data_IF_792004603720
#
_entry.id   IF_792004603720
#
_cell.length_a   1.000
_cell.length_b   1.000
_cell.length_c   1.000
_cell.angle_alpha   90.00
_cell.angle_beta   90.00
_cell.angle_gamma   90.00
#
_symmetry.space_group_name_H-M   'P 1'
#
loop_
_entity.id
_entity.type
_entity.pdbx_description
1 polymer ?
#
# COMPACT_ATOMS: atom_id res chain seq x y z
N UNK A 1 54.18 -3.23 19.69
CA UNK A 1 53.04 -2.38 19.78
C UNK A 1 52.64 -3.45 20.48
N UNK A 2 51.76 -3.48 21.59
CA UNK A 2 51.18 -4.77 22.42
C UNK A 2 49.85 -4.35 21.62
N UNK A 3 48.64 -5.52 22.35
CA UNK A 3 47.21 -5.58 21.90
C UNK A 3 46.33 -4.44 21.94
N UNK A 4 46.68 -3.74 23.04
CA UNK A 4 45.82 -2.39 23.95
C UNK A 4 46.13 -1.65 22.89
N UNK A 5 47.22 -1.03 22.23
CA UNK A 5 47.89 -0.26 21.66
C UNK A 5 47.70 -0.56 20.19
N UNK A 6 47.47 -1.50 19.62
CA UNK A 6 46.91 -1.39 18.54
C UNK A 6 45.50 -1.38 18.28
N UNK A 7 44.76 -1.69 18.98
CA UNK A 7 43.29 -1.32 19.12
C UNK A 7 42.65 0.15 18.90
N UNK A 8 43.99 1.33 20.39
CA UNK A 8 43.17 2.31 20.52
C UNK A 8 44.02 3.28 19.39
N UNK A 9 44.81 2.59 18.56
CA UNK A 9 45.40 3.02 16.85
C UNK A 9 44.74 2.87 16.31
N UNK A 10 43.79 1.83 15.84
CA UNK A 10 42.95 1.44 14.51
C UNK A 10 41.57 2.14 14.93
N UNK A 11 41.28 2.51 16.04
CA UNK A 11 40.16 3.16 16.88
C UNK A 11 40.26 4.90 16.52
N UNK A 12 41.45 4.72 16.83
CA UNK A 12 41.57 6.99 16.37
C UNK A 12 41.28 6.67 14.69
N UNK A 13 42.40 5.85 14.08
CA UNK A 13 42.31 6.21 12.76
C UNK A 13 40.57 5.86 12.32
N UNK A 14 40.20 5.54 12.76
CA UNK A 14 38.47 5.52 12.03
C UNK A 14 38.22 6.34 12.61
N UNK A 15 37.91 6.88 13.78
CA UNK A 15 37.77 8.44 14.78
C UNK A 15 38.22 9.87 13.45
N UNK A 16 39.38 9.29 12.83
CA UNK A 16 39.72 10.51 12.01
C UNK A 16 39.47 10.30 10.88
N UNK A 17 38.29 9.44 10.15
CA UNK A 17 38.21 9.14 8.91
C UNK A 17 39.33 8.33 7.83
N UNK A 18 40.50 8.39 8.36
CA UNK A 18 41.56 7.46 7.82
C UNK A 18 41.27 6.34 7.33
N UNK A 19 40.42 5.46 8.16
CA UNK A 19 40.11 4.40 7.34
C UNK A 19 38.88 4.12 7.63
N UNK A 20 37.63 3.43 6.52
CA UNK A 20 36.51 3.33 7.11
C UNK A 20 36.32 2.00 7.86
N UNK A 21 34.86 2.17 8.70
CA UNK A 21 34.58 1.09 9.58
C UNK A 21 34.33 0.14 8.86
N UNK A 22 33.88 -0.59 7.65
CA UNK A 22 33.79 -0.81 6.55
C UNK A 22 35.02 -1.69 5.74
N UNK A 23 35.98 -0.92 5.80
CA UNK A 23 37.04 -1.45 5.25
C UNK A 23 37.96 -2.72 7.01
N UNK A 24 37.95 -2.06 8.44
CA UNK A 24 38.33 -2.57 9.09
C UNK A 24 37.50 -4.04 9.25
N UNK A 25 36.15 -3.63 8.94
CA UNK A 25 35.13 -4.94 9.20
C UNK A 25 35.39 -6.18 8.43
N UNK A 26 35.58 -5.95 6.99
CA UNK A 26 35.88 -6.47 5.37
C UNK A 26 37.40 -7.37 6.11
N UNK A 27 38.43 -6.65 6.61
CA UNK A 27 39.39 -7.36 6.81
C UNK A 27 39.55 -8.39 7.75
N UNK A 28 38.79 -8.35 9.12
CA UNK A 28 38.47 -8.97 9.56
C UNK A 28 37.62 -10.11 9.21
N UNK A 29 38.08 -11.15 9.34
CA UNK A 29 37.74 -12.53 8.33
C UNK A 29 36.19 -13.44 9.71
N UNK A 30 35.41 -12.67 9.63
CA UNK A 30 33.95 -13.22 10.54
C UNK A 30 33.58 -14.31 10.14
N UNK A 31 33.46 -15.40 10.64
CA UNK A 31 31.96 -16.70 10.02
C UNK A 31 30.92 -15.42 9.52
N UNK A 32 30.67 -16.66 8.86
CA UNK A 32 29.07 -16.16 8.00
C UNK A 32 27.78 -15.67 8.59
N UNK A 33 28.05 -16.17 9.70
CA UNK A 33 26.82 -16.51 10.46
C UNK A 33 26.75 -14.62 11.42
N UNK A 34 28.19 -14.09 11.89
CA UNK A 34 28.55 -12.77 12.27
C UNK A 34 28.31 -11.86 11.38
N UNK A 35 28.51 -11.62 10.12
CA UNK A 35 28.43 -10.68 8.86
C UNK A 35 27.01 -10.39 8.99
N UNK A 36 26.27 -11.62 9.37
CA UNK A 36 24.90 -10.93 9.05
C UNK A 36 23.83 -10.53 10.36
N UNK A 37 24.90 -10.56 11.30
CA UNK A 37 24.19 -10.14 12.49
C UNK A 37 24.51 -8.49 12.19
N UNK A 38 25.95 -8.14 11.92
CA UNK A 38 26.19 -6.38 11.75
C UNK A 38 25.29 -6.01 10.46
N UNK A 39 24.99 -6.92 9.55
CA UNK A 39 23.78 -6.53 8.53
C UNK A 39 22.65 -6.36 9.26
N UNK A 40 22.16 -7.14 9.45
CA UNK A 40 20.85 -7.24 10.72
C UNK A 40 20.70 -6.09 11.52
N UNK A 41 21.61 -5.59 12.24
CA UNK A 41 22.18 -4.53 13.07
C UNK A 41 22.23 -2.90 12.47
N UNK A 42 22.30 -3.17 11.02
CA UNK A 42 21.81 -1.57 9.99
C UNK A 42 20.08 -1.80 9.88
N UNK A 43 19.06 -2.56 10.17
CA UNK A 43 18.49 -2.86 9.81
C UNK A 43 17.34 -2.05 10.83
N UNK A 44 18.00 -1.01 12.13
CA UNK A 44 17.24 -0.07 12.59
C UNK A 44 17.14 1.36 11.91
N UNK A 45 15.46 0.77 11.52
CA UNK A 45 14.91 2.27 10.11
C UNK A 45 14.58 3.28 11.43
N UNK A 46 16.17 4.12 11.57
CA UNK A 46 16.19 5.57 11.73
C UNK A 46 15.68 6.44 10.78
N UNK A 47 13.95 6.77 10.76
CA UNK A 47 13.28 7.35 10.07
C UNK A 47 14.42 8.67 10.22
N UNK A 48 15.21 9.85 9.15
CA UNK A 48 15.46 10.50 9.54
C UNK A 48 14.71 11.22 10.00
N UNK A 49 15.20 12.13 10.75
CA UNK A 49 14.72 13.81 11.20
C UNK A 49 13.99 14.76 10.16
N UNK A 50 14.72 14.77 9.27
CA UNK A 50 14.35 15.55 7.64
C UNK A 50 13.49 15.26 6.93
N UNK A 51 13.35 13.76 6.74
CA UNK A 51 12.15 13.10 6.49
C UNK A 51 11.09 13.52 6.71
N UNK A 52 11.05 12.90 8.65
CA UNK A 52 9.74 13.37 9.13
C UNK A 52 9.68 14.81 9.23
N UNK A 53 10.26 15.91 9.29
CA UNK A 53 10.02 17.71 9.17
C UNK A 53 9.17 17.36 7.66
N UNK A 54 9.96 17.28 6.74
CA UNK A 54 9.14 17.13 5.20
C UNK A 54 7.88 16.86 5.67
N UNK A 55 7.14 15.41 6.20
CA UNK A 55 5.95 14.89 5.67
C UNK A 55 5.41 15.76 6.56
N UNK A 56 5.35 16.17 8.11
CA UNK A 56 4.69 16.76 8.53
C UNK A 56 4.67 18.35 8.20
N UNK A 57 5.83 19.05 7.38
CA UNK A 57 5.38 20.59 6.38
C UNK A 57 4.61 20.13 5.90
N UNK A 58 4.61 19.01 4.80
CA UNK A 58 4.20 18.99 4.01
C UNK A 58 2.31 18.92 4.31
N UNK A 59 1.99 17.88 5.56
CA UNK A 59 0.76 17.88 5.76
C UNK A 59 0.06 19.45 6.68
N UNK A 60 0.71 19.91 7.60
CA UNK A 60 0.31 21.17 7.80
C UNK A 60 0.15 22.11 6.77
N UNK A 61 0.78 22.52 5.39
CA UNK A 61 0.78 22.60 4.22
C UNK A 61 -0.55 22.61 4.01
N UNK A 62 -1.10 21.28 3.41
CA UNK A 62 -2.34 20.87 2.82
C UNK A 62 -3.05 20.96 4.00
N UNK A 63 -3.16 21.36 4.95
CA UNK A 63 -4.47 21.43 6.39
C UNK A 63 -4.35 22.67 6.12
N UNK A 64 -3.10 23.53 6.36
CA UNK A 64 -3.37 25.02 6.60
C UNK A 64 -4.22 25.47 4.92
N UNK A 65 -4.24 25.31 3.66
CA UNK A 65 -4.70 25.47 2.50
C UNK A 65 -6.09 25.25 2.50
N UNK A 66 -6.26 24.12 2.86
CA UNK A 66 -7.78 23.67 3.62
C UNK A 66 -8.73 24.63 4.68
N UNK A 67 -8.20 25.16 5.51
CA UNK A 67 -8.36 26.11 6.30
C UNK A 67 -8.50 27.51 5.63
N UNK A 68 -7.44 28.07 4.94
CA UNK A 68 -7.40 28.91 4.41
C UNK A 68 -8.45 29.09 3.24
N UNK A 69 -8.58 28.29 2.49
CA UNK A 69 -9.56 28.07 1.27
C UNK A 69 -11.00 28.37 1.37
N UNK A 70 -11.30 27.23 3.10
CA UNK A 70 -12.92 27.29 3.76
C UNK A 70 -12.63 29.08 4.34
N UNK A 71 -12.01 29.45 5.00
CA UNK A 71 -11.92 31.00 5.52
C UNK A 71 -12.35 31.88 4.29
N UNK A 72 -11.79 32.12 3.26
CA UNK A 72 -12.29 33.00 2.36
C UNK A 72 -13.00 32.49 1.21
N UNK A 73 -14.29 31.78 1.27
CA UNK A 73 -14.47 30.88 0.26
C UNK A 73 -15.70 32.09 -0.42
N UNK A 74 -16.29 32.47 0.63
CA UNK A 74 -17.72 33.46 0.75
C UNK A 74 -17.11 34.80 -0.15
N UNK A 75 -15.65 34.97 0.37
CA UNK A 75 -15.00 36.17 -0.64
C UNK A 75 -14.72 36.25 -1.65
N UNK A 76 -14.57 34.82 -2.20
CA UNK A 76 -13.43 34.82 -3.25
C UNK A 76 -15.17 34.31 -4.75
N UNK A 77 -15.08 35.07 -5.86
CA UNK A 77 -15.82 34.27 -6.85
C UNK A 77 -15.34 32.75 -7.33
N UNK A 78 -15.73 32.16 -8.24
CA UNK A 78 -16.14 31.29 -8.81
C UNK A 78 -14.45 30.64 -9.76
N UNK A 79 -14.13 31.37 -10.42
CA UNK A 79 -12.73 31.45 -10.76
C UNK A 79 -11.93 31.31 -9.42
N UNK A 80 -11.74 32.30 -8.51
CA UNK A 80 -11.02 31.95 -7.46
C UNK A 80 -10.91 30.93 -6.77
N UNK A 81 -11.84 30.54 -6.40
CA UNK A 81 -12.33 29.10 -6.03
C UNK A 81 -11.56 27.64 -6.41
N UNK A 82 -11.78 27.97 -8.25
CA UNK A 82 -11.05 27.24 -9.25
C UNK A 82 -9.57 27.13 -8.66
N UNK A 83 -9.27 28.28 -9.02
CA UNK A 83 -7.57 28.87 -9.04
C UNK A 83 -7.18 28.57 -7.95
N UNK A 84 -7.50 28.49 -6.58
CA UNK A 84 -6.89 28.21 -4.98
C UNK A 84 -6.75 26.85 -4.60
N UNK A 85 -7.55 26.12 -5.36
CA UNK A 85 -8.06 24.48 -5.48
C UNK A 85 -7.38 24.02 -6.23
N UNK A 86 -7.61 23.89 -7.31
CA UNK A 86 -7.32 23.27 -8.58
C UNK A 86 -5.82 23.65 -9.08
N UNK A 87 -6.12 24.92 -9.39
CA UNK A 87 -4.66 25.72 -9.70
C UNK A 87 -3.38 25.18 -9.12
N UNK A 88 -3.24 25.52 -7.65
CA UNK A 88 -2.14 24.94 -6.87
C UNK A 88 -2.27 24.32 -6.53
N UNK A 89 -2.77 23.08 -6.69
CA UNK A 89 -2.58 21.33 -7.00
C UNK A 89 -1.46 21.33 -8.36
N UNK A 90 -2.26 22.02 -9.12
CA UNK A 90 -1.20 21.55 -10.18
C UNK A 90 0.08 22.28 -10.22
N UNK A 91 0.16 23.76 -9.58
CA UNK A 91 1.20 24.35 -9.49
C UNK A 91 2.05 23.32 -8.53
N UNK A 92 1.54 22.61 -7.68
CA UNK A 92 2.62 21.90 -6.65
C UNK A 92 2.67 20.70 -7.35
N UNK A 93 2.80 20.23 -7.76
CA UNK A 93 2.73 19.05 -8.83
C UNK A 93 3.86 19.22 -9.79
N UNK A 94 3.61 20.74 -10.70
CA UNK A 94 4.46 21.07 -11.54
C UNK A 94 6.36 21.24 -10.74
N UNK A 95 6.02 21.98 -9.59
CA UNK A 95 7.05 22.39 -9.17
C UNK A 95 7.90 20.80 -8.31
N UNK A 96 6.94 19.80 -8.80
CA UNK A 96 7.38 18.04 -7.82
C UNK A 96 7.77 18.02 -8.91
N UNK A 97 7.68 18.22 -10.09
CA UNK A 97 8.00 17.46 -11.43
C UNK A 97 9.85 18.14 -12.11
N UNK A 98 9.95 19.81 -11.43
CA UNK A 98 10.46 20.40 -11.90
C UNK A 98 11.96 20.36 -10.64
N UNK A 99 10.94 19.58 -9.82
CA UNK A 99 12.94 19.63 -8.83
C UNK A 99 13.36 18.08 -8.54
N UNK A 100 12.41 16.94 -9.12
CA UNK A 100 12.60 15.60 -9.48
C UNK A 100 13.33 15.60 -10.71
N UNK A 101 13.50 16.63 -11.25
CA UNK A 101 14.41 16.57 -12.80
C UNK A 101 15.55 17.07 -12.54
N UNK A 102 15.78 18.21 -11.49
CA UNK A 102 17.10 19.34 -11.05
C UNK A 102 17.50 18.26 -9.80
N UNK A 103 16.81 17.82 -9.32
CA UNK A 103 17.48 17.24 -7.68
C UNK A 103 17.24 15.70 -7.59
N UNK A 104 16.87 14.77 -8.30
CA UNK A 104 16.54 13.11 -8.00
C UNK A 104 16.29 13.04 -6.86
N UNK A 105 17.87 13.08 -6.46
CA UNK A 105 18.53 12.59 -5.17
C UNK A 105 17.57 13.21 -4.27
N UNK A 106 17.61 14.36 -4.53
CA UNK A 106 16.21 14.73 -3.04
C UNK A 106 14.74 14.75 -2.78
N UNK A 107 14.56 14.03 -1.55
CA UNK A 107 12.81 13.28 -1.87
C UNK A 107 11.94 14.75 -1.59
N UNK A 108 12.76 15.79 -1.92
CA UNK A 108 11.58 17.47 -1.47
C UNK A 108 10.86 17.42 -2.67
N UNK A 109 10.83 16.59 -4.28
CA UNK A 109 9.98 16.66 -5.45
C UNK A 109 9.06 15.68 -5.42
N UNK A 110 9.06 14.26 -4.35
CA UNK A 110 8.33 13.88 -4.19
C UNK A 110 7.03 14.51 -3.29
N UNK A 111 7.58 15.19 -2.29
CA UNK A 111 6.67 15.63 -1.15
C UNK A 111 5.90 16.88 -1.82
N UNK A 112 6.52 17.38 -2.87
CA UNK A 112 5.35 18.41 -3.39
C UNK A 112 4.36 17.18 -4.75
N UNK A 113 4.77 16.68 -5.34
CA UNK A 113 3.82 14.87 -6.01
C UNK A 113 2.65 15.05 -4.67
N UNK A 114 3.13 15.03 -3.84
CA UNK A 114 2.51 14.21 -2.21
C UNK A 114 1.36 15.37 -2.24
N UNK A 115 1.46 16.16 -2.07
CA UNK A 115 0.47 17.56 -1.92
C UNK A 115 -0.28 18.06 -3.15
N UNK A 116 0.41 18.17 -4.45
CA UNK A 116 -0.52 18.02 -5.65
C UNK A 116 -1.32 17.11 -6.00
N UNK A 117 -0.97 15.66 -5.53
CA UNK A 117 -1.89 14.54 -5.29
C UNK A 117 -2.76 14.40 -4.44
N UNK A 118 -3.01 15.27 -3.50
CA UNK A 118 -4.02 15.43 -2.73
C UNK A 118 -5.40 16.47 -3.58
N UNK A 119 -4.12 17.47 -3.52
CA UNK A 119 -5.65 18.80 -3.95
C UNK A 119 -6.07 18.50 -5.28
N UNK A 120 -4.95 17.84 -5.96
CA UNK A 120 -5.71 17.97 -7.58
C UNK A 120 -7.10 17.04 -7.62
N UNK A 121 -7.43 15.93 -6.97
CA UNK A 121 -8.75 15.72 -7.03
C UNK A 121 -9.68 16.51 -6.49
N UNK A 122 -9.45 16.55 -5.80
CA UNK A 122 -10.28 17.94 -4.83
C UNK A 122 -11.02 19.05 -5.50
N UNK A 123 -10.02 19.40 -5.72
CA UNK A 123 -9.66 21.25 -6.58
C UNK A 123 -10.32 20.73 -8.04
N UNK A 124 -10.47 19.76 -8.61
CA UNK A 124 -10.73 19.06 -9.71
C UNK A 124 -12.61 19.20 -9.37
N UNK A 125 -13.02 18.63 -8.31
CA UNK A 125 -14.63 18.09 -7.57
C UNK A 125 -15.19 19.73 -7.48
N UNK A 126 -14.35 20.67 -6.99
CA UNK A 126 -14.60 22.10 -6.78
C UNK A 126 -14.95 22.46 -8.30
N UNK A 127 -14.16 22.16 -8.92
CA UNK A 127 -14.75 22.77 -10.50
C UNK A 127 -15.68 22.02 -11.25
N UNK A 128 -16.05 21.14 -11.13
CA UNK A 128 -17.35 20.52 -11.43
C UNK A 128 -18.56 21.35 -10.67
N UNK A 129 -18.39 21.42 -9.50
CA UNK A 129 -19.29 22.12 -8.64
C UNK A 129 -19.57 24.08 -9.33
N UNK A 130 -18.67 24.19 -9.44
CA UNK A 130 -18.38 25.94 -9.46
C UNK A 130 -18.81 25.97 -11.13
N UNK A 131 -18.87 25.34 -11.86
CA UNK A 131 -19.54 24.81 -13.32
C UNK A 131 -21.06 24.42 -13.51
N UNK A 132 -21.31 24.27 -12.75
CA UNK A 132 -23.12 23.88 -12.26
C UNK A 132 -23.22 22.81 -12.65
N UNK A 133 -22.06 21.63 -13.09
CA UNK A 133 -22.70 20.54 -13.29
C UNK A 133 -22.78 20.08 -11.52
N UNK A 134 -24.50 19.47 -11.95
CA UNK A 134 -24.93 18.36 -11.30
C UNK A 134 -24.65 17.05 -11.18
N UNK A 135 -23.95 16.97 -9.59
CA UNK A 135 -23.94 15.54 -9.47
C UNK A 135 -24.80 14.54 -9.34
N UNK A 136 -25.93 14.54 -10.04
CA UNK A 136 -27.21 13.52 -10.26
C UNK A 136 -26.56 12.90 -11.27
N UNK A 137 -25.65 13.25 -12.43
CA UNK A 137 -24.99 12.21 -13.65
C UNK A 137 -23.61 12.41 -13.25
N UNK A 138 -23.04 11.10 -12.91
CA UNK A 138 -21.76 10.43 -12.32
C UNK A 138 -20.49 10.69 -13.42
N UNK A 139 -21.06 10.87 -14.85
CA UNK A 139 -20.57 10.48 -15.86
C UNK A 139 -19.49 11.89 -15.60
N UNK A 140 -19.90 13.75 -15.36
CA UNK A 140 -18.41 14.46 -15.34
C UNK A 140 -17.63 13.99 -14.34
N UNK A 141 -18.13 13.48 -13.36
CA UNK A 141 -17.18 13.21 -12.18
C UNK A 141 -16.04 11.94 -12.64
N UNK A 142 -16.95 10.69 -13.33
CA UNK A 142 -15.74 9.75 -13.90
C UNK A 142 -15.02 10.60 -15.01
N UNK A 143 -14.99 11.09 -15.65
CA UNK A 143 -14.59 11.48 -16.56
C UNK A 143 -13.41 12.39 -16.26
N UNK A 144 -13.65 13.15 -15.38
CA UNK A 144 -12.37 13.92 -14.48
C UNK A 144 -11.60 13.08 -13.48
N UNK A 145 -12.01 12.01 -12.98
CA UNK A 145 -10.78 11.14 -12.43
C UNK A 145 -10.35 9.93 -13.56
N UNK A 146 -11.24 10.29 -14.86
CA UNK A 146 -10.40 9.82 -16.13
C UNK A 146 -9.15 10.01 -16.18
N UNK A 147 -9.43 11.84 -16.57
CA UNK A 147 -8.24 12.67 -16.98
C UNK A 147 -7.61 13.16 -15.93
N UNK A 148 -7.59 12.84 -14.44
CA UNK A 148 -6.43 12.84 -13.79
C UNK A 148 -5.72 11.61 -13.45
N UNK A 149 -6.75 10.41 -13.85
CA UNK A 149 -5.84 9.17 -14.14
C UNK A 149 -4.22 9.20 -15.15
N UNK A 150 -4.69 9.71 -16.53
CA UNK A 150 -4.32 10.18 -17.19
C UNK A 150 -3.31 11.02 -17.33
N UNK A 151 -3.22 12.04 -16.62
CA UNK A 151 -2.10 12.93 -16.41
C UNK A 151 -1.18 12.30 -15.13
N UNK A 152 -1.98 11.65 -14.20
CA UNK A 152 -0.84 10.98 -13.48
C UNK A 152 0.38 10.23 -13.87
N UNK A 153 -0.56 9.60 -14.83
CA UNK A 153 0.54 8.47 -16.01
C UNK A 153 0.94 8.73 -16.71
N UNK A 154 0.97 9.82 -17.74
CA UNK A 154 1.54 10.38 -18.30
C UNK A 154 2.89 11.10 -17.53
N UNK A 155 2.61 11.93 -16.02
CA UNK A 155 3.55 12.18 -15.48
C UNK A 155 4.84 11.41 -14.93
N UNK A 156 3.92 10.24 -14.44
CA UNK A 156 4.74 8.95 -14.06
C UNK A 156 5.76 8.10 -15.17
N UNK A 157 5.10 8.21 -16.22
CA UNK A 157 5.75 7.76 -17.84
C UNK A 157 7.32 8.29 -17.87
N UNK A 158 7.45 9.68 -17.39
CA UNK A 158 8.51 10.45 -17.75
C UNK A 158 9.31 10.37 -16.12
N UNK A 159 9.01 10.80 -15.10
CA UNK A 159 9.45 10.56 -13.69
C UNK A 159 9.67 9.22 -13.01
N UNK A 160 9.19 8.41 -13.22
CA UNK A 160 9.58 7.18 -12.64
C UNK A 160 9.50 7.14 -11.51
N UNK A 161 8.46 7.15 -10.61
CA UNK A 161 8.14 8.26 -9.32
C UNK A 161 7.26 6.98 -8.56
N UNK A 162 7.21 6.38 -7.53
CA UNK A 162 6.26 5.66 -6.51
C UNK A 162 5.25 6.47 -6.26
N UNK A 163 5.61 7.68 -5.66
CA UNK A 163 4.44 8.55 -5.21
C UNK A 163 3.58 8.93 -6.15
N UNK A 164 4.18 9.69 -7.45
CA UNK A 164 2.81 9.28 -8.87
C UNK A 164 2.37 8.47 -9.38
N UNK A 165 3.36 6.95 -9.15
CA UNK A 165 2.79 5.80 -9.49
C UNK A 165 1.03 5.72 -8.41
N UNK A 166 1.73 5.85 -6.99
CA UNK A 166 0.50 5.88 -6.10
C UNK A 166 -1.09 6.31 -6.77
N UNK A 167 -0.81 7.94 -6.39
CA UNK A 167 -2.23 8.56 -7.44
C UNK A 167 -2.02 8.02 -8.63
N UNK A 168 -1.83 7.64 -9.62
CA UNK A 168 -1.52 6.80 -11.08
C UNK A 168 -3.12 5.58 -10.43
N UNK A 169 -2.43 5.01 -9.87
CA UNK A 169 -3.68 3.67 -9.51
C UNK A 169 -4.69 4.02 -8.62
N UNK A 170 -4.57 5.21 -7.63
CA UNK A 170 -5.57 5.05 -7.09
C UNK A 170 -6.70 6.26 -7.71
N UNK A 171 -6.77 7.21 -8.37
CA UNK A 171 -7.21 7.97 -9.05
C UNK A 171 -7.53 6.71 -10.46
N UNK A 172 -6.74 5.63 -10.79
CA UNK A 172 -7.34 4.77 -12.22
C UNK A 172 -8.37 4.04 -11.70
N UNK A 173 -8.68 3.55 -10.59
CA UNK A 173 -9.16 2.63 -9.53
C UNK A 173 -10.52 3.39 -8.59
N UNK A 174 -10.35 4.83 -8.28
CA UNK A 174 -11.82 5.71 -8.55
C UNK A 174 -12.60 5.25 -9.84
N UNK A 175 -11.34 6.21 -10.88
CA UNK A 175 -11.81 6.13 -12.11
C UNK A 175 -13.17 4.48 -12.72
N UNK A 176 -12.40 3.93 -12.18
CA UNK A 176 -12.97 2.56 -12.71
C UNK A 176 -14.61 2.12 -12.01
N UNK A 177 -14.29 2.54 -10.98
CA UNK A 177 -15.59 2.20 -9.78
C UNK A 177 -16.80 3.79 -10.60
N UNK A 178 -16.32 4.32 -10.60
CA UNK A 178 -17.15 5.85 -10.91
C UNK A 178 -17.75 5.37 -12.70
N UNK A 179 -16.78 4.59 -13.31
CA UNK A 179 -17.46 3.81 -14.92
C UNK A 179 -18.41 3.39 -14.33
N UNK A 180 -18.43 2.34 -13.79
CA UNK A 180 -19.65 1.16 -13.61
C UNK A 180 -20.74 2.06 -12.84
N UNK A 181 -20.69 2.37 -11.70
CA UNK A 181 -21.64 3.29 -11.11
C UNK A 181 -22.37 3.95 -12.39
N UNK A 182 -21.39 4.77 -13.45
CA UNK A 182 -22.27 5.60 -14.08
C UNK A 182 -23.12 4.93 -15.19
N UNK A 183 -22.62 3.83 -15.77
CA UNK A 183 -23.01 3.00 -16.52
C UNK A 183 -24.38 2.19 -16.05
N UNK A 184 -24.28 1.81 -14.78
CA UNK A 184 -25.62 1.05 -14.23
C UNK A 184 -26.67 2.01 -13.34
N UNK A 185 -26.22 3.16 -13.36
CA UNK A 185 -27.59 4.29 -12.76
C UNK A 185 -28.13 3.92 -11.43
N UNK A 186 -27.37 3.36 -10.79
CA UNK A 186 -27.69 2.43 -9.44
C UNK A 186 -26.68 2.65 -8.26
N UNK A 187 -26.92 2.84 -7.13
CA UNK A 187 -26.13 2.97 -5.94
C UNK A 187 -25.46 1.95 -5.58
N UNK A 188 -24.14 1.98 -5.21
CA UNK A 188 -23.37 0.77 -4.68
C UNK A 188 -24.30 -0.37 -3.87
N UNK A 189 -25.52 0.04 -2.95
CA UNK A 189 -26.23 -0.88 -2.19
C UNK A 189 -27.61 -1.60 -3.14
N UNK A 190 -27.81 -1.37 -4.82
CA UNK A 190 -28.57 -1.73 -5.21
C UNK A 190 -28.00 -3.00 -6.18
N UNK A 191 -26.21 -2.84 -6.41
CA UNK A 191 -26.08 -4.00 -7.59
C UNK A 191 -24.41 -3.95 -6.62
N UNK A 192 -24.66 -5.16 -5.41
CA UNK A 192 -23.94 -5.59 -4.34
C UNK A 192 -23.09 -6.37 -4.88
N UNK A 193 -23.29 -7.64 -5.56
CA UNK A 193 -22.68 -8.50 -6.75
C UNK A 193 -22.02 -7.84 -7.26
N UNK A 194 -22.17 -7.23 -8.08
CA UNK A 194 -21.30 -6.12 -9.87
C UNK A 194 -20.17 -5.80 -8.80
N UNK A 195 -19.97 -5.17 -8.03
CA UNK A 195 -19.32 -4.34 -6.81
C UNK A 195 -18.32 -5.44 -6.22
N UNK A 196 -18.99 -6.72 -5.72
CA UNK A 196 -18.24 -7.56 -5.63
C UNK A 196 -16.99 -8.12 -6.50
N UNK A 197 -17.44 -8.61 -7.85
CA UNK A 197 -16.85 -9.01 -8.45
C UNK A 197 -15.96 -8.01 -9.17
N UNK A 198 -16.45 -6.34 -9.22
CA UNK A 198 -15.22 -5.30 -9.69
C UNK A 198 -13.99 -5.32 -8.95
N UNK A 199 -14.30 -5.20 -7.60
CA UNK A 199 -13.62 -5.51 -6.23
C UNK A 199 -12.75 -6.29 -6.25
N UNK A 200 -13.34 -7.99 -6.84
CA UNK A 200 -12.49 -8.86 -7.04
C UNK A 200 -11.39 -8.57 -8.01
N UNK A 201 -11.74 -8.22 -9.74
CA UNK A 201 -10.98 -7.77 -10.47
C UNK A 201 -9.97 -6.42 -9.98
N UNK A 202 -10.55 -5.59 -9.64
CA UNK A 202 -9.09 -4.83 -8.93
C UNK A 202 -8.19 -5.26 -8.09
N UNK A 203 -8.65 -6.43 -7.02
CA UNK A 203 -7.59 -6.50 -5.76
C UNK A 203 -7.02 -7.72 -6.93
N UNK A 204 -7.15 -8.32 -7.91
CA UNK A 204 -6.38 -8.97 -8.61
C UNK A 204 -5.46 -8.50 -9.69
N UNK A 205 -5.82 -7.53 -10.37
CA UNK A 205 -5.15 -6.28 -10.74
C UNK A 205 -3.77 -5.95 -9.95
N UNK A 206 -4.19 -5.40 -8.31
CA UNK A 206 -3.22 -5.05 -7.75
C UNK A 206 -2.21 -6.19 -7.35
N UNK A 207 -2.36 -7.52 -7.04
CA UNK A 207 -1.81 -8.31 -6.91
C UNK A 207 -0.42 -8.48 -8.29
N UNK A 208 -1.13 -8.38 -9.31
CA UNK A 208 -0.47 -8.48 -10.58
C UNK A 208 0.46 -7.16 -11.03
N UNK A 209 -0.14 -5.89 -10.92
CA UNK A 209 1.07 -4.85 -10.84
C UNK A 209 1.88 -5.05 -9.42
N UNK A 210 1.96 -5.46 -8.17
CA UNK A 210 2.90 -5.85 -7.42
C UNK A 210 3.71 -6.59 -7.31
N UNK A 211 3.32 -7.61 -8.39
CA UNK A 211 4.52 -8.49 -8.88
C UNK A 211 4.83 -7.95 -10.38
N UNK A 212 4.82 -7.32 -10.95
CA UNK A 212 5.13 -6.18 -11.92
C UNK A 212 6.30 -5.16 -11.56
N UNK A 213 5.83 -4.57 -10.02
CA UNK A 213 6.90 -3.86 -9.70
C UNK A 213 8.02 -4.09 -9.06
N UNK A 214 8.26 -5.34 -8.69
CA UNK A 214 9.09 -6.03 -8.10
C UNK A 214 10.52 -5.81 -8.96
N UNK A 215 11.82 -5.15 -7.88
CA UNK A 215 12.76 -4.75 -8.37
C UNK A 215 13.06 -3.59 -9.00
N UNK A 216 12.07 -2.47 -9.28
CA UNK A 216 11.74 -1.40 -9.86
C UNK A 216 11.43 -0.24 -9.20
N UNK A 217 11.38 0.87 -9.75
CA UNK A 217 11.73 2.08 -9.09
C UNK A 217 10.35 2.20 -7.95
N UNK A 218 9.14 0.90 -8.48
CA UNK A 218 7.82 1.33 -7.36
C UNK A 218 8.16 -0.10 -6.52
N UNK A 219 9.35 -0.17 -6.16
CA UNK A 219 9.42 -1.19 -5.22
C UNK A 219 8.64 -1.13 -3.71
N UNK A 220 8.79 0.09 -3.30
CA UNK A 220 7.94 0.38 -2.09
C UNK A 220 6.41 0.51 -2.01
N UNK A 221 5.92 0.20 -3.14
CA UNK A 221 4.33 0.13 -3.22
C UNK A 221 4.14 -1.24 -3.48
N UNK A 222 4.88 -2.22 -3.74
CA UNK A 222 4.70 -4.11 -3.47
C UNK A 222 4.11 -4.50 -2.56
N UNK A 223 4.54 -4.49 -1.19
CA UNK A 223 3.52 -4.42 -0.05
C UNK A 223 2.39 -3.70 0.04
N UNK A 224 2.41 -2.69 -0.40
CA UNK A 224 1.25 -2.30 0.02
C UNK A 224 -0.27 -2.68 -0.90
N UNK A 225 0.40 -2.98 -2.11
CA UNK A 225 -0.50 -3.04 -3.11
C UNK A 225 -1.01 -4.71 -3.30
N UNK A 226 0.05 -5.54 -2.47
CA UNK A 226 0.18 -6.67 -2.16
C UNK A 226 -1.58 -6.76 -0.77
N UNK A 227 -1.04 -6.23 0.06
CA UNK A 227 -2.15 -6.00 1.08
C UNK A 227 -3.42 -5.50 0.86
N UNK A 228 -4.08 -4.49 -0.22
CA UNK A 228 -4.64 -4.11 0.07
C UNK A 228 -5.30 -5.26 -1.98
N UNK A 229 -4.66 -5.46 -2.75
CA UNK A 229 -4.76 -6.89 -3.48
C UNK A 229 -5.59 -7.86 -3.03
N UNK A 230 -4.64 -8.54 -2.27
CA UNK A 230 -5.27 -10.01 -1.62
C UNK A 230 -6.49 -9.29 -0.19
N UNK A 231 -6.43 -8.31 0.06
CA UNK A 231 -7.67 -7.96 0.80
C UNK A 231 -9.04 -7.76 0.07
N UNK A 232 -9.06 -6.82 -0.95
CA UNK A 232 -10.03 -6.39 -1.96
C UNK A 232 -10.35 -7.76 -2.17
N UNK A 233 -9.67 -9.04 -3.10
CA UNK A 233 -9.68 -9.26 -3.97
C UNK A 233 -10.84 -10.68 -2.68
N UNK A 234 -10.02 -11.18 -1.56
CA UNK A 234 -10.67 -12.37 -0.74
C UNK A 234 -11.94 -11.97 0.15
N UNK A 235 -11.60 -10.42 0.33
CA UNK A 235 -12.85 -9.62 1.01
C UNK A 235 -14.08 -9.57 0.21
N UNK A 236 -13.84 -9.10 -0.88
CA UNK A 236 -15.08 -9.59 -1.83
C UNK A 236 -15.62 -11.31 -2.22
N UNK A 237 -14.65 -11.75 -2.41
CA UNK A 237 -15.12 -13.36 -2.93
C UNK A 237 -15.94 -13.90 -1.33
N UNK A 238 -15.57 -13.17 -0.42
CA UNK A 238 -16.05 -13.62 0.93
C UNK A 238 -17.70 -12.78 0.98
N UNK A 239 -17.99 -11.59 0.58
CA UNK A 239 -19.00 -11.54 0.51
C UNK A 239 -20.20 -11.93 -0.06
N UNK A 240 -19.75 -12.79 -1.04
CA UNK A 240 -20.64 -13.57 -1.95
C UNK A 240 -20.95 -14.74 -1.39
N UNK A 241 -20.15 -15.54 -0.38
CA UNK A 241 -20.40 -16.88 0.62
C UNK A 241 -21.73 -16.08 1.32
N UNK A 242 -22.07 -15.68 1.85
CA UNK A 242 -23.48 -14.89 2.35
C UNK A 242 -24.65 -15.61 1.17
N UNK A 243 -24.49 -15.22 -0.12
CA UNK A 243 -25.55 -14.84 -0.87
C UNK A 243 -25.70 -16.15 -1.70
N UNK A 244 -24.81 -17.37 -1.71
CA UNK A 244 -24.62 -18.32 -2.23
C UNK A 244 -24.12 -19.59 -1.92
N UNK A 245 -24.51 -20.34 -2.18
CA UNK A 245 -23.69 -21.93 -1.79
C UNK A 245 -22.80 -22.32 -2.50
N UNK A 246 -22.88 -22.49 -4.04
CA UNK A 246 -21.91 -22.21 -4.95
C UNK A 246 -20.74 -21.75 -4.31
N UNK A 247 -20.83 -20.18 -4.15
CA UNK A 247 -19.32 -19.32 -3.86
C UNK A 247 -18.85 -19.98 -1.51
N UNK A 248 -19.97 -20.42 -1.39
CA UNK A 248 -19.11 -21.02 -0.05
C UNK A 248 -18.34 -22.00 0.27
N UNK A 249 -18.77 -23.32 -0.91
CA UNK A 249 -17.87 -24.19 -1.60
C UNK A 249 -16.40 -23.47 -2.55
N UNK A 250 -17.02 -22.55 -3.15
CA UNK A 250 -15.66 -22.69 -3.96
C UNK A 250 -14.72 -21.63 -3.46
N UNK A 251 -15.35 -20.32 -2.35
CA UNK A 251 -14.47 -19.75 -2.11
C UNK A 251 -12.94 -20.60 -0.67
N UNK A 252 -13.32 -21.47 -0.45
CA UNK A 252 -12.17 -22.48 0.29
C UNK A 252 -11.39 -22.52 -0.69
N UNK A 253 -11.43 -22.81 -1.39
CA UNK A 253 -10.02 -23.27 -2.85
C UNK A 253 -9.85 -21.96 -2.74
N UNK A 254 -10.71 -20.63 -3.10
CA UNK A 254 -10.13 -19.60 -3.38
C UNK A 254 -9.09 -19.26 -2.65
N UNK A 255 -9.37 -19.30 -0.90
CA UNK A 255 -8.46 -18.63 0.06
C UNK A 255 -7.35 -19.74 0.38
N UNK A 256 -7.43 -21.13 -0.10
CA UNK A 256 -5.98 -22.16 0.13
C UNK A 256 -5.44 -21.70 -1.35
N UNK A 257 -5.92 -21.00 -2.71
CA UNK A 257 -5.09 -20.65 -3.38
C UNK A 257 -4.25 -19.23 -3.05
N UNK A 258 -5.02 -18.65 -2.25
CA UNK A 258 -4.45 -17.35 -1.78
C UNK A 258 -3.20 -17.86 -0.57
N UNK A 259 -2.97 -18.47 0.09
CA UNK A 259 -2.12 -19.36 0.85
C UNK A 259 -1.11 -19.58 -0.15
N UNK A 260 -1.26 -20.60 -1.21
CA UNK A 260 -0.23 -20.93 -2.06
C UNK A 260 0.53 -19.87 -2.64
N UNK A 261 -0.43 -18.62 -3.14
CA UNK A 261 -0.12 -17.69 -3.62
C UNK A 261 1.36 -17.09 -2.65
N UNK A 262 0.87 -16.82 -1.46
CA UNK A 262 1.75 -15.95 -0.65
C UNK A 262 3.25 -17.01 -0.19
N UNK A 263 3.04 -18.52 -0.39
CA UNK A 263 4.61 -18.58 -0.53
C UNK A 263 4.98 -18.80 -1.75
N UNK A 264 4.44 -18.85 -3.17
CA UNK A 264 5.10 -18.57 -4.67
C UNK A 264 5.60 -17.45 -4.73
N UNK A 265 4.60 -15.83 -4.17
CA UNK A 265 5.22 -15.07 -4.32
C UNK A 265 6.28 -14.43 -3.19
N UNK A 266 5.99 -15.04 -2.14
CA UNK A 266 7.29 -15.15 -0.66
C UNK A 266 6.82 -13.43 0.10
N UNK A 267 5.37 -13.51 -0.29
CA UNK A 267 4.82 -12.04 0.66
C UNK A 267 3.99 -12.64 2.12
N UNK A 268 4.50 -11.47 3.20
CA UNK A 268 4.01 -11.75 4.29
C UNK A 268 2.49 -11.13 4.59
N UNK A 269 2.36 -10.24 4.61
CA UNK A 269 0.86 -9.33 3.60
C UNK A 269 -0.20 -10.34 2.89
N UNK A 270 0.00 -11.31 2.37
CA UNK A 270 -0.74 -12.38 1.40
C UNK A 270 -1.30 -13.65 2.53
N UNK A 271 0.01 -14.07 3.28
CA UNK A 271 -0.23 -15.11 4.38
C UNK A 271 -0.73 -14.27 5.41
N UNK A 272 -0.65 -13.34 6.29
CA UNK A 272 -1.72 -12.66 6.80
C UNK A 272 -2.95 -12.73 6.65
N UNK A 273 -3.12 -11.77 5.64
CA UNK A 273 -4.49 -11.61 5.04
C UNK A 273 -5.38 -13.14 4.47
N UNK A 274 -4.90 -13.99 3.49
CA UNK A 274 -5.33 -15.10 3.42
C UNK A 274 -5.77 -16.13 4.85
N UNK A 275 -4.69 -15.61 5.89
CA UNK A 275 -4.99 -16.46 6.97
C UNK A 275 -6.26 -16.02 7.45
N UNK A 276 -6.34 -14.86 7.87
CA UNK A 276 -7.56 -13.81 8.31
C UNK A 276 -8.95 -14.58 7.89
N UNK A 277 -8.90 -14.73 6.23
CA UNK A 277 -10.07 -15.30 5.71
C UNK A 277 -10.44 -16.49 5.30
N UNK A 278 -9.05 -17.56 5.43
CA UNK A 278 -9.70 -18.68 6.38
C UNK A 278 -10.18 -18.70 7.77
N UNK A 279 -9.79 -18.11 8.60
CA UNK A 279 -10.34 -18.96 9.91
C UNK A 279 -11.82 -17.57 9.56
N UNK A 280 -11.87 -16.68 8.98
CA UNK A 280 -13.18 -15.95 9.08
C UNK A 280 -14.49 -17.00 8.48
N UNK A 281 -13.65 -17.63 7.23
CA UNK A 281 -14.64 -18.48 6.71
C UNK A 281 -14.92 -19.95 7.51
N UNK A 282 -13.90 -20.32 7.93
CA UNK A 282 -14.61 -21.64 9.19
C UNK A 282 -15.27 -21.14 9.86
N UNK A 283 -15.12 -20.10 10.85
CA UNK A 283 -16.17 -19.75 11.52
C UNK A 283 -17.30 -19.42 11.18
N UNK A 284 -18.01 -18.56 10.04
CA UNK A 284 -18.82 -18.48 9.09
C UNK A 284 -19.57 -20.07 9.02
N UNK A 285 -18.75 -21.14 8.19
CA UNK A 285 -19.51 -22.44 7.81
C UNK A 285 -19.67 -23.07 9.69
N UNK A 286 -19.11 -22.79 10.48
CA UNK A 286 -19.57 -23.46 11.53
C UNK A 286 -20.40 -22.73 12.80
N UNK A 287 -20.40 -21.70 12.74
CA UNK A 287 -21.70 -20.97 12.86
C UNK A 287 -22.85 -21.02 12.23
N UNK A 288 -23.08 -21.08 10.80
CA UNK A 288 -24.58 -21.54 9.92
C UNK A 288 -24.78 -22.56 10.23
N UNK A 289 -23.95 -24.28 9.74
CA UNK A 289 -24.32 -24.75 10.22
C UNK A 289 -24.11 -26.05 11.24
N UNK A 290 -23.08 -25.30 12.08
CA UNK A 290 -23.14 -26.61 13.26
C UNK A 290 -23.33 -25.44 14.70
N UNK A 291 -23.86 -24.36 14.69
CA UNK A 291 -24.14 -23.55 16.00
C UNK A 291 -25.13 -24.32 16.89
N UNK A 292 -25.93 -25.09 16.15
CA UNK A 292 -27.27 -25.75 17.24
C UNK A 292 -26.43 -26.86 18.08
N UNK A 293 -24.96 -26.95 17.48
CA UNK A 293 -24.44 -28.16 18.37
C UNK A 293 -23.64 -28.03 19.34
N UNK A 294 -23.33 -28.39 20.76
CA UNK A 294 -22.52 -27.88 21.38
C UNK A 294 -21.60 -28.56 21.34
N UNK A 295 -21.11 -29.70 20.65
CA UNK A 295 -19.67 -30.15 20.12
C UNK A 295 -18.71 -29.01 19.20
N UNK A 296 -19.32 -27.56 18.61
CA UNK A 296 -18.63 -27.10 17.82
C UNK A 296 -17.56 -26.34 18.42
N UNK A 297 -17.97 -25.42 19.48
CA UNK A 297 -16.76 -24.91 20.05
C UNK A 297 -15.61 -25.57 20.57
N UNK A 298 -16.22 -26.77 21.16
CA UNK A 298 -15.02 -27.41 21.77
C UNK A 298 -13.66 -28.10 19.96
N UNK A 299 -14.60 -28.36 19.24
CA UNK A 299 -14.08 -29.02 17.92
C UNK A 299 -13.06 -28.07 17.60
N UNK A 300 -13.59 -26.91 17.46
CA UNK A 300 -12.80 -25.40 17.26
C UNK A 300 -11.39 -25.34 17.56
N UNK A 301 -11.86 -25.51 19.44
CA UNK A 301 -10.74 -24.95 20.46
C UNK A 301 -9.83 -26.35 20.14
N UNK A 302 -9.86 -27.50 19.86
CA UNK A 302 -9.24 -28.55 20.01
C UNK A 302 -8.50 -28.73 18.67
N UNK A 303 -9.07 -28.39 17.46
CA UNK A 303 -8.55 -27.99 16.09
C UNK A 303 -7.54 -27.10 16.00
N UNK A 304 -7.77 -25.72 16.90
CA UNK A 304 -6.89 -24.93 16.64
C UNK A 304 -5.44 -25.37 17.45
N UNK A 305 -5.54 -25.95 18.87
CA UNK A 305 -4.55 -26.35 19.32
C UNK A 305 -3.80 -27.75 18.71
N UNK A 306 -4.31 -28.43 17.74
CA UNK A 306 -3.63 -29.72 16.58
C UNK A 306 -3.06 -28.58 15.86
N UNK A 307 -3.40 -27.42 15.05
CA UNK A 307 -2.46 -26.68 14.13
C UNK A 307 -1.71 -26.17 14.34
N UNK A 308 -1.85 -25.80 15.94
CA UNK A 308 -0.84 -25.02 16.79
C UNK A 308 0.59 -26.03 16.86
N UNK A 309 0.35 -27.00 17.69
CA UNK A 309 0.97 -28.21 17.45
C UNK A 309 1.63 -28.88 16.42
N UNK A 310 0.89 -28.75 14.88
CA UNK A 310 1.87 -29.12 14.27
C UNK A 310 2.44 -27.93 13.31
N UNK A 311 2.20 -26.83 13.43
CA UNK A 311 2.92 -25.73 13.14
C UNK A 311 4.62 -25.95 14.17
N UNK A 312 4.41 -25.78 15.28
CA UNK A 312 5.61 -25.92 16.25
C UNK A 312 6.54 -26.92 15.46
N UNK A 313 5.60 -28.42 15.48
CA UNK A 313 6.96 -29.81 15.37
C UNK A 313 7.06 -29.20 13.62
N UNK A 314 6.14 -28.79 12.64
CA UNK A 314 6.63 -28.37 11.12
C UNK A 314 8.14 -27.79 11.57
N UNK A 315 8.38 -26.66 12.47
CA UNK A 315 9.15 -25.81 12.74
C UNK A 315 10.50 -26.40 13.04
N UNK A 316 10.17 -27.28 13.85
CA UNK A 316 11.01 -27.81 15.07
C UNK A 316 11.82 -29.54 14.03
N UNK A 317 11.06 -30.10 12.98
CA UNK A 317 11.57 -30.44 11.97
C UNK A 317 12.50 -30.28 11.10
N UNK A 318 11.99 -29.06 10.48
CA UNK A 318 12.69 -27.95 9.55
C UNK A 318 14.20 -27.98 9.88
N UNK A 319 14.09 -27.52 11.51
CA UNK A 319 15.29 -26.60 11.91
C UNK A 319 16.68 -27.62 12.34
N UNK A 320 16.05 -29.39 12.66
CA UNK A 320 16.94 -30.28 12.87
C UNK A 320 17.18 -31.21 11.97
N UNK A 321 16.58 -31.54 10.69
CA UNK A 321 16.79 -32.30 9.50
C UNK A 321 16.83 -31.51 8.04
N UNK A 322 16.44 -30.72 8.13
CA UNK A 322 16.04 -29.66 6.49
C UNK A 322 17.15 -29.17 6.25
N UNK A 323 17.33 -27.99 7.52
CA UNK A 323 18.56 -26.60 7.85
C UNK A 323 19.64 -27.71 8.28
N UNK A 324 20.85 -28.30 7.60
CA UNK A 324 22.41 -28.36 7.29
C UNK A 324 22.86 -27.45 6.69
#
# INVERSE_FOLDING_TARGET
MNKEELIKELLAKVATGEISREYVLSQLNFPPGAQKRVADAKGETHFSVTKMLYVLGAAIVVIGIIIFVFQIWNDIGSLGRISVTLGLGFLLTAIGSFLLKQKPEDHIGSVFHFMGGLLVPGGAMVTLSELGLDFVSLWPVALTFGAIFVFYLLINSIHKSAILTFFTIANGTAFIYLVVESITDGSFYMHGDLYAYLTMVVGASYLLLAYSFRGGWNDKLVEVLYFFGIAGFLGAAFSQVFGSVPWQMLYFIIVIGGLFLSAYIKSRAVLVVSTLFLIAHVSYITSEYFADSVGWPVALILLGFIFIGLGYVSITINKKYIKA
#
